data_IF_213305681913
#
_entry.id   IF_213305681913
#
_cell.length_a   1.000
_cell.length_b   1.000
_cell.length_c   1.000
_cell.angle_alpha   90.00
_cell.angle_beta   90.00
_cell.angle_gamma   90.00
#
_symmetry.space_group_name_H-M   'P 1'
#
loop_
_entity.id
_entity.type
_entity.pdbx_description
1 polymer ?
#
# COMPACT_ATOMS: atom_id res chain seq x y z
N UNK A 1 -3.18 -2.93 -21.70
CA UNK A 1 -2.91 -3.24 -20.48
C UNK A 1 -2.32 -2.65 -19.46
N UNK A 2 -2.69 -2.80 -17.85
CA UNK A 2 -2.60 -1.87 -17.00
C UNK A 2 -1.37 -2.98 -16.14
N UNK A 3 -0.85 -2.39 -15.02
CA UNK A 3 -0.30 -2.52 -13.73
C UNK A 3 0.34 -1.71 -12.81
N UNK A 4 -0.54 -2.24 -11.71
CA UNK A 4 0.20 -1.57 -10.43
C UNK A 4 1.21 -1.99 -9.84
N UNK A 5 2.00 -0.63 -9.02
CA UNK A 5 2.85 -1.04 -8.25
C UNK A 5 2.12 0.11 -7.03
N UNK A 6 1.80 -0.57 -5.59
CA UNK A 6 1.13 -0.54 -4.50
C UNK A 6 2.52 -0.22 -3.71
N UNK A 7 2.46 1.20 -3.32
CA UNK A 7 3.47 1.42 -2.13
C UNK A 7 2.58 1.51 -0.58
N UNK A 8 2.38 0.97 0.41
CA UNK A 8 1.92 1.22 1.70
C UNK A 8 2.96 1.10 2.77
N UNK A 9 1.92 1.84 3.65
CA UNK A 9 3.12 2.16 5.26
C UNK A 9 3.44 0.69 5.88
N UNK A 10 4.63 0.56 6.06
CA UNK A 10 5.63 -1.30 6.64
C UNK A 10 4.33 -1.37 8.32
N UNK A 11 3.73 -0.30 8.59
CA UNK A 11 3.43 0.02 10.12
C UNK A 11 1.98 -0.77 9.97
N UNK A 12 1.90 -0.47 8.68
CA UNK A 12 0.16 -0.75 8.28
C UNK A 12 -0.24 -2.31 8.20
N UNK A 13 0.90 -3.22 7.35
CA UNK A 13 1.03 -4.36 7.86
C UNK A 13 1.19 -4.94 9.12
N UNK A 14 2.50 -4.29 9.59
CA UNK A 14 2.53 -4.70 11.14
C UNK A 14 0.86 -4.56 12.15
N UNK A 15 0.49 -3.25 11.93
CA UNK A 15 -0.87 -3.52 12.41
C UNK A 15 -1.87 -4.50 12.47
N UNK A 16 -2.35 -4.96 11.25
CA UNK A 16 -3.41 -5.41 10.69
C UNK A 16 -2.82 -7.39 10.82
N UNK A 17 -1.51 -7.34 10.77
CA UNK A 17 -1.12 -8.81 10.62
C UNK A 17 -0.82 -9.40 9.32
N UNK A 18 -0.18 -10.83 9.08
CA UNK A 18 -0.29 -11.44 8.01
C UNK A 18 -0.95 -12.08 7.73
N UNK A 19 -1.99 -12.51 8.55
CA UNK A 19 -3.58 -13.16 8.10
C UNK A 19 -4.61 -12.37 7.56
N UNK A 20 -4.47 -10.77 8.10
CA UNK A 20 -5.43 -10.00 7.28
C UNK A 20 -4.72 -9.02 6.30
N UNK A 21 -3.23 -9.55 5.84
CA UNK A 21 -2.58 -9.20 4.62
C UNK A 21 -3.31 -10.00 3.42
N UNK A 22 -3.50 -11.82 4.02
CA UNK A 22 -4.19 -12.38 2.82
C UNK A 22 -5.70 -12.19 2.21
N UNK A 23 -6.53 -10.83 3.14
CA UNK A 23 -7.72 -10.47 3.06
C UNK A 23 -7.54 -9.64 2.01
N UNK A 24 -6.43 -8.44 2.41
CA UNK A 24 -6.01 -7.21 1.73
C UNK A 24 -5.53 -7.58 0.13
N UNK A 25 -5.07 -8.73 0.23
CA UNK A 25 -4.53 -9.33 -1.26
C UNK A 25 -5.68 -9.81 -2.74
N UNK A 26 -6.42 -10.11 -1.46
CA UNK A 26 -7.53 -10.85 -2.19
C UNK A 26 -9.02 -10.01 -2.73
N UNK A 27 -8.93 -9.19 -1.89
CA UNK A 27 -9.62 -7.92 -2.27
C UNK A 27 -9.40 -6.40 -2.87
N UNK A 28 -7.84 -6.31 -2.86
CA UNK A 28 -7.05 -5.82 -4.17
C UNK A 28 -7.38 -6.63 -5.39
N UNK A 29 -6.93 -7.78 -5.87
CA UNK A 29 -7.37 -8.61 -6.46
C UNK A 29 -8.66 -8.48 -7.30
N UNK A 30 -9.48 -8.60 -6.56
CA UNK A 30 -10.90 -8.30 -7.15
C UNK A 30 -11.29 -6.73 -7.55
N UNK A 31 -11.01 -5.87 -6.72
CA UNK A 31 -11.24 -4.74 -7.16
C UNK A 31 -10.62 -4.27 -8.71
N UNK A 32 -9.25 -4.57 -8.86
CA UNK A 32 -8.34 -4.84 -9.68
C UNK A 32 -8.54 -5.30 -10.92
N UNK A 33 -9.53 -6.39 -11.03
CA UNK A 33 -9.76 -7.57 -11.98
C UNK A 33 -8.48 -8.50 -11.94
N UNK A 34 -8.82 -9.81 -12.00
CA UNK A 34 -7.97 -10.93 -11.94
C UNK A 34 -6.92 -11.19 -13.00
N UNK A 35 -7.04 -10.35 -13.62
CA UNK A 35 -5.94 -10.50 -15.13
C UNK A 35 -4.95 -8.84 -14.99
N UNK A 36 -5.41 -8.28 -14.09
CA UNK A 36 -4.51 -6.95 -13.69
C UNK A 36 -3.22 -7.08 -12.82
N UNK A 37 -2.22 -7.63 -13.15
CA UNK A 37 -0.74 -7.64 -12.68
C UNK A 37 -0.67 -6.44 -11.24
N UNK A 38 -0.40 -6.84 -10.25
CA UNK A 38 0.40 -5.81 -9.50
C UNK A 38 1.49 -6.45 -8.30
N UNK A 39 2.43 -5.88 -7.67
CA UNK A 39 3.03 -5.47 -6.94
C UNK A 39 3.06 -4.86 -5.43
N UNK A 40 3.05 -5.10 -4.32
CA UNK A 40 2.85 -4.11 -3.39
C UNK A 40 4.22 -4.14 -2.67
N UNK A 41 4.76 -3.05 -2.50
CA UNK A 41 5.76 -2.76 -1.15
C UNK A 41 5.28 -2.32 -0.15
N UNK A 42 6.03 -2.21 0.72
CA UNK A 42 5.64 -2.03 2.44
C UNK A 42 7.16 -1.31 2.77
N UNK A 43 6.76 -0.27 2.56
CA UNK A 43 8.29 0.63 3.03
C UNK A 43 7.92 1.30 4.77
N UNK A 44 9.06 0.77 5.12
CA UNK A 44 9.17 1.79 6.66
C UNK A 44 9.92 3.22 6.01
N UNK A 45 8.67 4.04 6.24
CA UNK A 45 9.32 5.18 6.73
C UNK A 45 9.39 6.11 7.88
N UNK A 46 10.36 7.17 8.31
CA UNK A 46 10.23 7.74 9.94
C UNK A 46 8.80 7.58 9.88
N UNK A 47 8.92 6.80 11.37
CA UNK A 47 7.55 6.52 12.33
C UNK A 47 8.06 7.42 13.23
N UNK A 48 8.47 8.66 12.96
CA UNK A 48 8.75 10.29 13.95
C UNK A 48 7.73 10.73 14.71
N UNK A 49 7.58 10.67 15.62
CA UNK A 49 6.66 12.05 16.62
C UNK A 49 8.12 13.54 16.28
N UNK A 50 7.75 13.97 15.45
CA UNK A 50 8.55 15.09 15.79
C UNK A 50 7.97 15.97 16.56
N UNK A 51 8.64 16.01 17.85
CA UNK A 51 8.32 16.82 18.70
C UNK A 51 8.16 18.69 18.73
N UNK A 52 8.23 18.88 17.84
CA UNK A 52 8.20 20.42 17.54
C UNK A 52 7.05 20.88 16.44
N UNK A 53 6.55 19.99 15.60
CA UNK A 53 5.46 20.07 14.82
C UNK A 53 4.40 19.23 14.91
N UNK A 54 4.51 18.21 16.06
CA UNK A 54 2.99 17.37 16.37
C UNK A 54 2.71 16.14 15.42
N UNK A 55 3.56 16.19 14.03
CA UNK A 55 3.04 15.44 13.25
C UNK A 55 3.18 14.00 13.32
N UNK A 56 1.98 13.30 13.49
CA UNK A 56 2.23 12.08 13.59
C UNK A 56 1.67 11.20 12.68
N UNK A 57 2.69 11.82 11.37
CA UNK A 57 2.81 10.63 10.16
C UNK A 57 2.88 9.18 10.39
N UNK A 58 2.20 8.46 11.18
CA UNK A 58 1.48 6.83 10.92
C UNK A 58 0.50 6.98 9.82
N UNK A 59 0.44 8.10 8.77
CA UNK A 59 -0.46 7.85 7.72
C UNK A 59 -0.47 6.16 7.06
N UNK A 60 -1.59 5.45 7.43
CA UNK A 60 -2.08 4.62 6.48
C UNK A 60 -2.09 5.27 4.84
N UNK A 61 -1.19 5.94 4.22
CA UNK A 61 -1.41 5.89 3.20
C UNK A 61 -1.04 4.96 1.93
N UNK A 62 -1.65 4.82 0.87
CA UNK A 62 -1.48 3.71 -0.28
C UNK A 62 -1.27 5.19 -1.16
N UNK A 63 -0.21 4.73 -2.08
CA UNK A 63 0.43 5.12 -3.28
C UNK A 63 0.23 4.09 -4.20
N UNK A 64 -0.87 4.37 -5.18
CA UNK A 64 -0.44 3.35 -6.61
C UNK A 64 -0.16 4.45 -7.47
N UNK A 65 1.10 3.54 -8.43
CA UNK A 65 1.78 3.66 -9.38
C UNK A 65 1.05 2.87 -10.57
N UNK A 66 0.19 3.56 -11.34
CA UNK A 66 -0.17 2.61 -12.82
C UNK A 66 0.73 3.27 -14.12
N UNK A 67 0.87 1.79 -14.58
CA UNK A 67 1.86 1.40 -15.76
C UNK A 67 0.16 1.17 -16.66
N UNK A 68 0.06 2.32 -17.76
CA UNK A 68 -0.72 1.86 -18.25
C UNK A 68 0.07 2.07 -20.42
N UNK A 69 -0.73 1.20 -20.97
CA UNK A 69 -0.28 1.49 -22.21
C UNK A 69 -1.86 2.34 -23.23
N UNK A 70 -2.69 2.81 -22.63
CA UNK A 70 -3.36 3.50 -22.87
C UNK A 70 -2.97 4.85 -22.91
N UNK A 71 -3.02 5.26 -24.02
CA UNK A 71 -2.97 7.11 -24.34
C UNK A 71 -3.81 7.86 -23.13
#
# INVERSE_FOLDING_TARGET
MAALFLVHCGGRRLAIGDDQMVEVFQETQDIIGNETPFITFFAFGEQGNNRITGNTHGSLSIVPVIFSDRP
#
